data_IF_949117182924
#
_entry.id   IF_949117182924
#
_cell.length_a   1.000
_cell.length_b   1.000
_cell.length_c   1.000
_cell.angle_alpha   90.00
_cell.angle_beta   90.00
_cell.angle_gamma   90.00
#
_symmetry.space_group_name_H-M   'P 1'
#
loop_
_entity.id
_entity.type
_entity.pdbx_description
1 polymer ?
#
# COMPACT_ATOMS: atom_id res chain seq x y z
N UNK A 1 -37.33 -1.33 -42.78
CA UNK A 1 -36.72 -0.61 -41.85
C UNK A 1 -35.38 -0.98 -41.69
N UNK A 2 -34.80 0.20 -41.52
CA UNK A 2 -33.29 0.41 -41.38
C UNK A 2 -32.77 0.68 -40.42
N UNK A 3 -31.91 -0.11 -40.33
CA UNK A 3 -31.02 -0.18 -38.61
C UNK A 3 -29.97 -1.29 -38.62
N UNK A 4 -28.73 -1.43 -38.85
CA UNK A 4 -27.84 -1.17 -38.57
C UNK A 4 -26.38 -0.94 -38.93
N UNK A 5 -26.73 0.02 -40.21
CA UNK A 5 -24.78 -0.32 -41.09
C UNK A 5 -24.21 1.20 -40.32
N UNK A 6 -23.20 0.12 -39.47
CA UNK A 6 -21.87 0.91 -38.49
C UNK A 6 -21.95 0.79 -36.72
N UNK A 7 -22.76 -0.72 -36.90
CA UNK A 7 -22.20 -1.27 -35.60
C UNK A 7 -20.84 -1.97 -36.03
N UNK A 8 -20.23 -2.30 -36.92
CA UNK A 8 -19.67 -3.39 -37.27
C UNK A 8 -18.30 -2.67 -36.91
N UNK A 9 -18.42 -1.40 -37.64
CA UNK A 9 -16.84 -0.30 -37.32
C UNK A 9 -16.80 -0.02 -35.84
N UNK A 10 -17.62 0.34 -35.03
CA UNK A 10 -18.09 0.45 -34.20
C UNK A 10 -17.43 -0.36 -32.93
N UNK A 11 -17.47 -1.90 -33.20
CA UNK A 11 -16.98 -2.63 -32.58
C UNK A 11 -15.91 -2.70 -33.02
N UNK A 12 -15.33 -3.11 -34.49
CA UNK A 12 -13.69 -3.23 -34.67
C UNK A 12 -12.84 -1.89 -33.77
N UNK A 13 -14.00 -0.59 -33.64
CA UNK A 13 -12.65 0.46 -32.88
C UNK A 13 -12.50 0.00 -31.39
N UNK A 14 -13.76 -0.13 -30.90
CA UNK A 14 -13.75 -0.73 -29.69
C UNK A 14 -12.70 -1.84 -29.79
N UNK A 15 -12.75 -3.01 -30.09
CA UNK A 15 -11.38 -3.89 -30.55
C UNK A 15 -9.87 -3.65 -30.80
N UNK A 16 -10.03 -2.38 -31.82
CA UNK A 16 -8.43 -1.80 -31.73
C UNK A 16 -8.19 -0.93 -30.34
N UNK A 17 -9.12 -0.44 -30.27
CA UNK A 17 -8.49 0.42 -28.55
C UNK A 17 -8.28 -0.55 -27.21
N UNK A 18 -9.21 -1.59 -27.57
CA UNK A 18 -8.84 -2.89 -26.60
C UNK A 18 -7.75 -2.82 -26.76
N UNK A 19 -7.37 -3.81 -27.99
CA UNK A 19 -5.74 -4.43 -28.32
C UNK A 19 -4.92 -3.35 -27.93
N UNK A 20 -5.05 -1.82 -28.34
CA UNK A 20 -3.72 -1.07 -28.25
C UNK A 20 -4.16 -0.55 -26.83
N UNK A 21 -4.74 -1.29 -25.81
CA UNK A 21 -4.92 -1.22 -24.63
C UNK A 21 -4.30 -1.99 -23.27
N UNK A 22 -4.71 -3.32 -24.01
CA UNK A 22 -3.98 -4.34 -24.15
C UNK A 22 -2.26 -4.97 -24.59
N UNK A 23 -1.99 -3.92 -24.75
CA UNK A 23 -0.14 -3.80 -25.13
C UNK A 23 0.07 -3.29 -23.18
N UNK A 24 0.28 -4.39 -22.79
CA UNK A 24 0.56 -4.63 -21.38
C UNK A 24 1.89 -3.61 -21.41
N UNK A 25 2.10 -2.66 -20.16
CA UNK A 25 3.18 -1.93 -20.25
C UNK A 25 3.96 -2.80 -20.26
N UNK A 26 4.85 -2.83 -21.34
CA UNK A 26 6.03 -3.49 -21.05
C UNK A 26 6.94 -3.34 -19.10
N UNK A 27 6.49 -4.12 -18.58
CA UNK A 27 6.54 -3.32 -17.21
C UNK A 27 8.49 -3.19 -16.72
N UNK A 28 7.86 -1.51 -16.90
CA UNK A 28 9.61 -1.26 -16.48
C UNK A 28 9.56 -1.63 -15.37
N UNK A 29 10.68 -2.35 -15.39
CA UNK A 29 11.13 -3.47 -13.81
C UNK A 29 11.72 -1.82 -13.05
N UNK A 30 11.77 -1.98 -12.11
CA UNK A 30 12.25 -0.27 -11.56
C UNK A 30 13.84 -0.57 -11.53
N UNK A 31 14.56 -0.03 -12.19
CA UNK A 31 16.23 0.06 -12.47
C UNK A 31 16.74 0.20 -11.38
N UNK A 32 16.00 0.79 -10.29
CA UNK A 32 16.46 0.76 -8.83
C UNK A 32 16.10 -0.46 -8.20
N UNK A 33 17.00 -0.65 -7.70
CA UNK A 33 16.70 -1.63 -6.46
C UNK A 33 16.06 -1.00 -5.10
N UNK A 34 15.99 0.07 -4.79
CA UNK A 34 15.57 1.04 -3.96
C UNK A 34 14.05 1.55 -4.14
N UNK A 35 13.64 1.64 -5.63
CA UNK A 35 12.00 1.38 -5.77
C UNK A 35 11.65 -0.20 -5.74
N UNK A 36 12.23 -0.82 -6.50
CA UNK A 36 11.71 -2.33 -6.42
C UNK A 36 11.15 -2.83 -4.65
N UNK A 37 12.67 -2.32 -4.24
CA UNK A 37 12.07 -2.86 -2.61
C UNK A 37 10.91 -2.02 -2.06
N UNK A 38 10.84 -0.31 -2.26
CA UNK A 38 9.73 0.37 -2.12
C UNK A 38 8.70 -0.29 -2.14
N UNK A 39 8.51 -0.69 -3.78
CA UNK A 39 7.23 -0.92 -4.08
C UNK A 39 6.65 -2.18 -3.17
N UNK A 40 7.67 -3.12 -2.83
CA UNK A 40 7.45 -4.50 -2.48
C UNK A 40 7.11 -4.25 -1.04
N UNK A 41 7.55 -3.30 -0.46
CA UNK A 41 7.53 -2.77 1.33
C UNK A 41 5.69 -1.77 1.19
N UNK A 42 5.33 -1.27 -0.13
CA UNK A 42 4.35 -0.78 0.30
C UNK A 42 2.99 -1.79 -0.81
N UNK A 43 3.43 -3.35 -1.06
CA UNK A 43 2.16 -4.10 -1.20
C UNK A 43 1.91 -4.90 0.09
N UNK A 44 3.10 -5.02 0.56
CA UNK A 44 3.26 -5.89 2.17
C UNK A 44 2.33 -5.00 2.83
N UNK A 45 2.69 -3.73 3.48
CA UNK A 45 1.90 -2.80 4.36
C UNK A 45 0.06 -3.02 3.64
N UNK A 46 -0.07 -2.96 2.20
CA UNK A 46 -1.77 -2.93 2.15
C UNK A 46 -2.05 -4.75 2.34
N UNK A 47 -1.12 -5.56 2.07
CA UNK A 47 -2.07 -6.82 2.52
C UNK A 47 -2.19 -6.96 3.78
N UNK A 48 -0.97 -6.55 4.47
CA UNK A 48 -1.14 -6.56 6.38
C UNK A 48 -2.27 -5.73 6.85
N UNK A 49 -2.63 -4.77 6.24
CA UNK A 49 -3.80 -4.18 6.43
C UNK A 49 -5.15 -4.85 6.44
N UNK A 50 -5.29 -5.21 5.05
CA UNK A 50 -6.15 -5.92 4.40
C UNK A 50 -6.68 -7.16 5.62
N UNK A 51 -5.25 -8.05 5.34
CA UNK A 51 -5.60 -9.16 6.41
C UNK A 51 -6.01 -8.70 8.15
N UNK A 52 -5.40 -7.59 8.32
CA UNK A 52 -5.85 -7.24 9.71
C UNK A 52 -7.57 -6.86 9.60
N UNK A 53 -7.81 -6.31 8.58
CA UNK A 53 -9.34 -5.71 8.88
C UNK A 53 -10.50 -7.35 8.54
N UNK A 54 -9.90 -7.83 7.38
CA UNK A 54 -10.18 -9.39 7.56
C UNK A 54 -10.77 -10.36 8.86
N UNK A 55 -9.25 -10.15 9.60
CA UNK A 55 -9.24 -10.75 10.45
C UNK A 55 -10.27 -10.21 11.99
N UNK A 56 -10.27 -9.25 11.59
CA UNK A 56 -10.91 -8.57 12.55
C UNK A 56 -12.60 -8.79 12.40
N UNK A 57 -12.92 -8.61 11.34
CA UNK A 57 -14.70 -8.93 10.86
C UNK A 57 -14.22 -10.74 10.60
N UNK A 58 -13.64 -11.57 10.88
CA UNK A 58 -13.84 -12.67 11.18
C UNK A 58 -13.70 -12.97 12.52
N UNK A 59 -13.22 -12.28 13.45
CA UNK A 59 -13.37 -12.39 15.13
C UNK A 59 -14.56 -11.90 15.43
N UNK A 60 -15.19 -10.63 14.77
CA UNK A 60 -16.63 -9.95 15.22
C UNK A 60 -17.92 -11.03 14.84
N UNK A 61 -17.51 -11.82 13.84
CA UNK A 61 -18.90 -12.65 13.12
C UNK A 61 -18.79 -14.25 13.51
N UNK A 62 -17.64 -14.57 13.85
CA UNK A 62 -17.41 -16.13 14.13
C UNK A 62 -16.62 -16.34 15.06
N UNK A 63 -15.92 -15.72 16.15
CA UNK A 63 -14.89 -15.56 17.05
C UNK A 63 -13.87 -16.03 16.56
N UNK A 64 -12.90 -16.91 17.29
CA UNK A 64 -11.38 -17.71 17.05
C UNK A 64 -11.70 -18.58 16.42
N UNK A 65 -11.60 -18.63 14.79
CA UNK A 65 -11.76 -19.73 14.17
C UNK A 65 -10.76 -20.12 13.58
N UNK A 66 -10.56 -21.12 12.81
CA UNK A 66 -8.89 -21.14 12.08
C UNK A 66 -8.41 -20.22 10.95
N UNK A 67 -9.56 -19.91 9.86
CA UNK A 67 -9.38 -18.64 9.50
C UNK A 67 -8.92 -17.64 9.98
N UNK A 68 -9.37 -17.38 11.11
CA UNK A 68 -9.25 -15.95 12.01
C UNK A 68 -7.29 -15.82 12.53
N UNK A 69 -7.12 -17.39 13.23
CA UNK A 69 -5.66 -17.72 13.31
C UNK A 69 -4.72 -17.44 12.23
N UNK A 70 -4.93 -18.35 11.05
CA UNK A 70 -3.92 -17.83 10.07
C UNK A 70 -3.96 -16.07 9.51
N UNK A 71 -5.15 -15.95 9.18
CA UNK A 71 -4.77 -14.56 9.18
C UNK A 71 -3.59 -13.54 10.00
N UNK A 72 -3.94 -14.17 11.46
CA UNK A 72 -3.54 -13.81 12.48
C UNK A 72 -1.85 -14.20 12.21
N UNK A 73 -1.40 -15.46 11.08
CA UNK A 73 -0.20 -15.58 11.18
C UNK A 73 0.26 -14.56 10.21
N UNK A 74 -0.46 -14.85 8.83
CA UNK A 74 -0.06 -13.72 7.87
C UNK A 74 0.36 -12.42 8.28
N UNK A 75 -0.29 -11.67 8.77
CA UNK A 75 0.24 -10.57 9.32
C UNK A 75 1.20 -10.35 9.90
N UNK A 76 1.30 -11.46 10.56
CA UNK A 76 2.93 -11.63 11.67
C UNK A 76 3.92 -11.82 10.66
N UNK A 77 4.06 -12.50 9.51
CA UNK A 77 4.96 -12.57 8.62
C UNK A 77 4.96 -11.74 7.72
N UNK A 78 4.02 -10.74 7.57
CA UNK A 78 3.95 -9.69 6.92
C UNK A 78 4.85 -8.47 7.55
N UNK A 79 4.80 -8.86 9.00
CA UNK A 79 5.12 -7.47 9.85
C UNK A 79 6.66 -8.19 10.20
N UNK A 80 6.96 -9.14 9.66
CA UNK A 80 8.16 -9.74 9.81
C UNK A 80 8.97 -9.57 9.00
N UNK A 81 8.47 -9.74 7.95
CA UNK A 81 8.54 -9.25 5.96
C UNK A 81 9.51 -7.47 6.26
N UNK A 82 8.20 -6.92 6.50
CA UNK A 82 8.55 -5.24 6.63
C UNK A 82 9.88 -4.92 7.52
N UNK A 83 9.99 -5.55 8.37
CA UNK A 83 11.42 -5.25 9.71
C UNK A 83 12.21 -5.58 9.08
N UNK A 84 12.59 -6.77 8.79
CA UNK A 84 13.92 -6.81 7.48
C UNK A 84 14.00 -5.56 6.21
N UNK A 85 12.60 -5.39 5.84
CA UNK A 85 12.93 -4.65 4.48
C UNK A 85 13.42 -3.18 5.12
N UNK A 86 12.71 -2.62 5.93
CA UNK A 86 13.20 -1.08 6.31
C UNK A 86 14.80 -0.63 6.59
N UNK A 87 15.79 -1.55 7.54
CA UNK A 87 17.16 -1.67 7.69
C UNK A 87 17.86 -1.45 5.78
N UNK A 88 17.19 -2.50 4.90
CA UNK A 88 17.96 -2.23 4.09
C UNK A 88 17.27 -1.32 2.82
N UNK A 89 16.18 -0.53 3.28
CA UNK A 89 15.87 0.65 2.15
C UNK A 89 17.11 1.80 2.66
N UNK A 90 17.19 1.57 4.10
CA UNK A 90 17.71 2.58 4.36
C UNK A 90 19.51 2.52 4.34
N UNK A 91 19.89 1.24 4.25
CA UNK A 91 21.30 0.95 3.82
C UNK A 91 21.49 1.49 2.37
N UNK A 92 20.32 1.05 1.34
CA UNK A 92 20.19 1.73 -0.08
C UNK A 92 20.24 3.13 -0.12
N UNK A 93 19.55 3.79 0.65
CA UNK A 93 19.69 5.38 0.58
C UNK A 93 20.85 5.43 1.12
N UNK A 94 21.48 5.16 2.35
CA UNK A 94 23.22 5.97 2.84
C UNK A 94 23.93 5.30 1.50
N UNK A 95 23.91 3.88 1.02
CA UNK A 95 24.72 3.62 -0.38
C UNK A 95 24.44 4.48 -1.28
N UNK A 96 23.45 5.18 -1.84
CA UNK A 96 23.19 6.18 -2.88
C UNK A 96 24.15 7.44 -2.34
N UNK A 97 23.43 7.73 -0.98
CA UNK A 97 24.11 9.33 -0.63
C UNK A 97 25.48 9.15 -0.57
N UNK A 98 26.85 8.12 -0.38
CA UNK A 98 28.16 8.16 -0.26
C UNK A 98 28.30 8.08 -1.74
N UNK A 99 27.43 7.72 -3.03
CA UNK A 99 28.22 7.78 -4.12
C UNK A 99 28.95 9.51 -4.87
N UNK A 100 29.75 9.15 -5.96
CA UNK A 100 30.43 10.16 -6.61
C UNK A 100 29.16 10.59 -6.81
N UNK A 101 28.95 11.67 -6.97
CA UNK A 101 27.37 12.81 -7.79
C UNK A 101 26.26 12.79 -6.41
N UNK A 102 25.96 12.67 -5.74
CA UNK A 102 25.06 12.73 -4.46
C UNK A 102 24.56 14.29 -4.40
N UNK A 103 25.43 14.96 -4.69
CA UNK A 103 25.20 16.01 -4.75
C UNK A 103 23.91 16.60 -5.49
N UNK A 104 24.25 16.42 -7.01
CA UNK A 104 23.56 16.63 -8.29
C UNK A 104 22.19 15.66 -7.85
N UNK A 105 22.16 14.56 -7.16
CA UNK A 105 21.04 13.95 -6.78
C UNK A 105 20.31 14.24 -5.42
N UNK A 106 20.50 15.77 -4.83
CA UNK A 106 19.90 16.22 -3.49
C UNK A 106 18.52 15.88 -3.45
N UNK A 107 17.53 16.63 -4.02
CA UNK A 107 16.19 15.79 -4.55
C UNK A 107 15.49 14.90 -4.20
N UNK A 108 16.56 14.11 -4.58
CA UNK A 108 16.02 12.48 -4.78
C UNK A 108 16.39 11.87 -3.72
N UNK A 109 17.56 12.05 -2.96
CA UNK A 109 17.88 11.36 -1.92
C UNK A 109 17.19 12.08 -0.78
N UNK A 110 16.66 13.28 -0.96
CA UNK A 110 15.83 13.85 -0.05
C UNK A 110 14.58 13.45 0.04
N UNK A 111 13.80 13.25 -0.93
CA UNK A 111 12.82 12.31 -1.36
C UNK A 111 12.31 11.07 -0.93
N UNK A 112 13.61 10.22 -0.95
CA UNK A 112 13.91 8.54 -0.37
C UNK A 112 14.04 8.26 1.33
N UNK A 113 14.55 9.57 1.64
CA UNK A 113 14.67 9.95 3.20
C UNK A 113 13.08 10.34 3.74
N UNK A 114 12.18 10.69 2.88
CA UNK A 114 10.92 11.09 3.47
C UNK A 114 10.22 10.00 3.63
N UNK A 115 9.86 9.09 2.41
CA UNK A 115 9.76 7.81 1.81
C UNK A 115 10.13 6.80 2.93
N UNK A 116 11.02 6.78 3.31
CA UNK A 116 11.59 5.92 4.53
C UNK A 116 10.77 6.00 6.10
N UNK A 117 10.84 7.72 5.77
CA UNK A 117 10.27 7.72 7.26
C UNK A 117 8.62 7.40 7.62
N UNK A 118 7.84 7.65 6.27
CA UNK A 118 6.47 7.86 6.15
C UNK A 118 6.38 6.35 6.22
N UNK A 119 7.08 5.02 5.29
CA UNK A 119 7.23 3.76 5.37
C UNK A 119 7.25 3.13 7.27
N UNK A 120 8.00 3.95 7.47
CA UNK A 120 8.86 3.48 9.33
C UNK A 120 7.48 3.52 9.96
N UNK A 121 6.66 4.99 9.44
CA UNK A 121 5.66 5.44 10.58
C UNK A 121 4.29 4.90 10.23
N UNK A 122 4.07 4.24 9.06
CA UNK A 122 2.83 3.08 8.27
C UNK A 122 3.50 1.98 9.08
N UNK A 123 4.67 1.32 9.66
CA UNK A 123 4.53 -0.11 10.09
C UNK A 123 4.46 0.04 11.60
N UNK A 124 4.63 1.06 12.22
CA UNK A 124 4.64 1.22 13.44
C UNK A 124 2.96 1.49 13.68
N UNK A 125 2.22 2.05 12.68
CA UNK A 125 0.75 2.14 13.05
C UNK A 125 -0.24 0.94 13.17
N UNK A 126 0.59 -0.21 11.81
CA UNK A 126 -0.09 -1.21 11.91
C UNK A 126 0.46 -2.33 12.73
N UNK A 127 2.05 -2.41 13.57
CA UNK A 127 1.68 -2.85 14.83
C UNK A 127 1.16 -2.25 15.93
N UNK A 128 0.95 -1.60 15.98
CA UNK A 128 -0.39 -1.14 17.12
C UNK A 128 -1.55 -1.42 16.79
N UNK A 129 -2.21 -1.34 15.38
CA UNK A 129 -3.96 -1.85 15.35
C UNK A 129 -3.75 -3.11 15.01
N UNK A 130 -2.59 -3.81 14.70
CA UNK A 130 -2.24 -5.84 15.15
C UNK A 130 -2.40 -5.81 16.58
N UNK A 131 -1.90 -5.37 17.23
CA UNK A 131 -1.73 -5.45 18.98
C UNK A 131 -2.96 -4.99 19.61
N UNK A 132 -3.74 -3.94 19.18
CA UNK A 132 -5.03 -3.90 19.36
C UNK A 132 -6.06 -4.40 19.53
N UNK A 133 -5.78 -5.36 18.37
CA UNK A 133 -6.93 -6.18 17.61
C UNK A 133 -7.06 -7.57 18.19
N UNK A 134 -5.64 -8.02 18.97
CA UNK A 134 -4.88 -8.90 19.76
C UNK A 134 -5.48 -9.03 20.78
N UNK A 135 -5.59 -7.92 21.80
CA UNK A 135 -5.68 -7.27 23.24
C UNK A 135 -7.15 -7.63 23.06
N UNK A 136 -7.94 -7.23 22.78
CA UNK A 136 -9.46 -7.51 22.69
C UNK A 136 -9.90 -8.80 21.91
N UNK A 137 -9.53 -9.61 21.61
CA UNK A 137 -10.03 -10.61 21.31
C UNK A 137 -9.44 -11.93 22.61
N UNK A 138 -8.91 -11.70 23.71
CA UNK A 138 -8.71 -12.49 23.93
C UNK A 138 -7.84 -12.14 25.84
N UNK A 139 -9.12 -11.59 26.48
CA UNK A 139 -9.29 -11.98 28.06
C UNK A 139 -9.25 -13.12 28.90
N UNK A 140 -9.77 -14.23 27.96
CA UNK A 140 -10.39 -15.20 28.50
C UNK A 140 -10.05 -16.85 28.30
N UNK A 141 -8.65 -16.58 28.01
CA UNK A 141 -7.90 -17.87 27.02
C UNK A 141 -6.43 -17.94 28.08
N UNK A 142 -6.02 -17.16 28.91
CA UNK A 142 -4.67 -17.08 29.62
C UNK A 142 -4.93 -17.80 31.31
N UNK A 143 -5.99 -18.38 31.25
CA UNK A 143 -6.35 -19.53 32.75
C UNK A 143 -5.92 -20.79 32.22
N UNK A 144 -4.79 -21.21 32.57
CA UNK A 144 -4.75 -22.43 32.51
C UNK A 144 -4.91 -23.70 31.91
N UNK A 145 -3.77 -24.24 30.78
CA UNK A 145 -3.96 -25.41 30.45
C UNK A 145 -3.67 -25.90 30.72
N UNK A 146 -4.01 -26.79 32.14
CA UNK A 146 -4.07 -28.01 32.33
C UNK A 146 -4.89 -29.22 32.42
N UNK A 147 -5.11 -30.72 31.82
CA UNK A 147 -5.87 -31.45 31.97
C UNK A 147 -7.56 -31.70 31.03
N UNK A 148 -7.42 -31.87 29.83
CA UNK A 148 -8.19 -32.64 28.97
C UNK A 148 -8.32 -33.76 28.68
N UNK A 149 -8.85 -34.77 29.41
CA UNK A 149 -9.63 -36.02 28.60
C UNK A 149 -10.58 -36.83 29.19
N UNK A 150 -12.01 -36.02 28.91
CA UNK A 150 -12.81 -37.00 29.83
C UNK A 150 -14.00 -36.51 29.52
N UNK A 151 -14.73 -35.60 28.35
CA UNK A 151 -15.99 -35.08 28.20
C UNK A 151 -16.97 -35.68 26.78
N UNK A 152 -17.09 -37.01 26.73
CA UNK A 152 -17.48 -37.44 25.60
C UNK A 152 -18.78 -38.41 26.25
N UNK A 153 -19.02 -38.63 27.25
CA UNK A 153 -19.86 -40.05 27.61
C UNK A 153 -21.25 -39.54 28.31
N UNK A 154 -21.57 -38.13 28.86
CA UNK A 154 -22.63 -37.94 29.34
C UNK A 154 -24.01 -36.78 28.87
N UNK A 155 -24.48 -37.69 27.99
CA UNK A 155 -25.39 -36.97 27.12
C UNK A 155 -26.63 -37.89 26.86
N UNK A 156 -27.23 -38.22 28.33
CA UNK A 156 -28.42 -39.10 28.35
C UNK A 156 -29.34 -38.57 29.50
N UNK A 157 -29.56 -37.76 30.15
CA UNK A 157 -30.36 -37.38 31.36
C UNK A 157 -31.89 -37.73 31.16
N UNK A 158 -32.53 -38.67 31.93
CA UNK A 158 -33.86 -38.45 32.07
C UNK A 158 -34.40 -37.85 32.90
N UNK A 159 -35.74 -37.14 32.13
CA UNK A 159 -36.97 -36.30 32.67
C UNK A 159 -37.34 -36.10 34.40
N UNK A 160 -37.33 -37.17 34.88
CA UNK A 160 -37.51 -37.59 35.86
C UNK A 160 -36.74 -37.08 37.05
N UNK A 161 -35.17 -36.19 37.06
CA UNK A 161 -34.39 -35.82 37.43
C UNK A 161 -34.55 -34.05 37.91
N UNK A 162 -35.52 -33.37 37.37
CA UNK A 162 -35.77 -32.15 37.94
C UNK A 162 -36.70 -31.69 38.75
N UNK A 163 -36.88 -32.89 40.05
CA UNK A 163 -37.28 -32.27 41.15
C UNK A 163 -36.13 -32.87 42.58
N UNK A 164 -35.08 -32.44 42.34
CA UNK A 164 -34.18 -32.41 43.54
C UNK A 164 -33.84 -31.18 43.83
N UNK A 165 -34.11 -30.91 45.28
CA UNK A 165 -33.57 -30.04 45.88
C UNK A 165 -32.45 -29.46 45.41
N UNK A 166 -31.59 -28.04 45.15
CA UNK A 166 -30.73 -27.40 44.91
C UNK A 166 -29.39 -28.39 46.00
N UNK A 167 -28.30 -29.06 45.69
CA UNK A 167 -27.51 -29.22 46.82
C UNK A 167 -26.33 -27.87 46.79
N UNK A 168 -26.20 -27.65 48.03
CA UNK A 168 -25.41 -26.80 48.53
C UNK A 168 -24.03 -26.18 47.60
N UNK A 169 -23.70 -27.35 47.00
CA UNK A 169 -22.65 -26.94 45.52
C UNK A 169 -23.04 -26.38 44.77
N UNK A 170 -24.45 -26.65 44.03
CA UNK A 170 -24.90 -25.88 43.10
C UNK A 170 -25.54 -24.52 43.48
N UNK A 171 -26.21 -24.34 44.72
CA UNK A 171 -26.44 -23.08 45.09
C UNK A 171 -25.07 -21.88 45.43
N UNK A 172 -23.91 -22.58 45.63
CA UNK A 172 -22.43 -21.68 45.10
C UNK A 172 -22.39 -21.58 43.84
N UNK A 173 -22.54 -22.63 43.03
CA UNK A 173 -21.84 -22.63 41.50
C UNK A 173 -23.56 -21.45 40.57
N UNK A 174 -24.46 -21.25 41.43
CA UNK A 174 -25.31 -20.24 40.84
C UNK A 174 -25.30 -18.77 41.43
N UNK A 175 -24.25 -18.96 42.76
CA UNK A 175 -23.84 -17.56 43.27
C UNK A 175 -22.89 -17.23 42.57
N UNK A 176 -22.11 -18.11 41.83
CA UNK A 176 -20.91 -18.03 40.93
C UNK A 176 -21.17 -17.36 39.88
N UNK A 177 -22.14 -17.87 39.21
CA UNK A 177 -22.60 -17.43 37.54
C UNK A 177 -23.69 -16.27 38.07
N UNK A 178 -23.86 -15.38 38.83
CA UNK A 178 -24.89 -14.49 38.84
C UNK A 178 -23.69 -13.28 39.19
N UNK A 179 -22.97 -13.84 39.90
CA UNK A 179 -21.80 -12.63 40.05
C UNK A 179 -20.95 -12.31 38.52
N UNK A 180 -20.84 -13.43 37.87
CA UNK A 180 -20.35 -13.32 36.34
C UNK A 180 -21.54 -12.62 35.39
N UNK A 181 -22.53 -12.74 35.52
CA UNK A 181 -23.35 -12.05 34.97
C UNK A 181 -23.34 -10.42 35.25
N UNK A 182 -23.33 -10.02 36.45
CA UNK A 182 -22.79 -8.82 36.59
C UNK A 182 -21.39 -8.02 36.43
N UNK A 183 -20.79 -8.84 36.33
CA UNK A 183 -19.64 -8.23 36.00
C UNK A 183 -19.59 -8.41 33.74
N UNK A 184 -19.88 -9.07 33.97
CA UNK A 184 -20.43 -9.16 31.92
C UNK A 184 -21.19 -8.23 31.73
N UNK A 185 -22.45 -7.71 32.27
CA UNK A 185 -23.30 -6.93 32.08
C UNK A 185 -22.13 -5.06 32.28
N UNK A 186 -21.80 -5.27 33.53
CA UNK A 186 -20.91 -3.84 33.69
C UNK A 186 -19.64 -3.69 32.77
N UNK A 187 -19.13 -5.02 31.90
CA UNK A 187 -18.46 -4.93 30.54
C UNK A 187 -19.17 -4.61 29.58
N UNK A 188 -20.44 -4.85 29.06
CA UNK A 188 -20.60 -4.83 28.15
C UNK A 188 -20.93 -3.71 27.59
N UNK A 189 -21.70 -2.68 29.29
CA UNK A 189 -21.95 -1.23 29.33
C UNK A 189 -20.41 -0.64 28.93
N UNK A 190 -19.27 -0.98 29.28
CA UNK A 190 -18.18 0.15 28.45
C UNK A 190 -17.60 0.05 27.34
N UNK A 191 -18.32 -1.34 26.57
CA UNK A 191 -18.02 -1.67 25.37
C UNK A 191 -18.94 -0.51 24.37
N UNK A 192 -20.27 -0.54 25.22
CA UNK A 192 -21.31 0.24 24.78
C UNK A 192 -20.75 1.60 24.32
N UNK A 193 -20.41 1.76 25.34
CA UNK A 193 -19.45 3.43 25.54
C UNK A 193 -18.66 3.32 24.57
N UNK A 194 -17.77 2.25 24.00
CA UNK A 194 -16.44 2.45 23.81
C UNK A 194 -16.50 2.45 21.74
N UNK A 195 -18.17 1.68 21.90
CA UNK A 195 -18.44 1.90 20.54
C UNK A 195 -19.65 2.82 19.71
N UNK A 196 -20.15 3.70 20.85
CA UNK A 196 -20.28 4.85 20.85
C UNK A 196 -19.56 5.79 20.74
N UNK A 197 -18.18 5.77 21.01
CA UNK A 197 -16.94 6.58 20.46
C UNK A 197 -16.17 6.37 19.24
N UNK A 198 -16.68 5.41 18.51
CA UNK A 198 -15.99 4.60 17.23
C UNK A 198 -16.96 5.29 16.20
N UNK A 199 -18.49 5.31 16.28
CA UNK A 199 -19.24 6.13 15.02
C UNK A 199 -18.74 7.34 14.96
N UNK A 200 -18.10 8.36 15.72
CA UNK A 200 -17.91 9.95 15.54
C UNK A 200 -16.37 9.28 14.60
N UNK A 201 -15.40 8.75 15.40
CA UNK A 201 -14.37 8.24 14.52
C UNK A 201 -14.47 7.77 13.02
N UNK A 202 -15.15 6.49 12.73
CA UNK A 202 -15.40 6.28 11.90
C UNK A 202 -15.90 7.59 10.58
N UNK A 203 -17.04 8.33 11.41
CA UNK A 203 -16.94 9.26 10.49
C UNK A 203 -16.10 10.23 9.96
N UNK A 204 -15.20 10.48 10.75
CA UNK A 204 -14.38 11.81 10.75
C UNK A 204 -13.16 10.84 9.71
N UNK A 205 -12.98 9.67 9.84
CA UNK A 205 -11.98 8.89 8.99
C UNK A 205 -12.65 8.59 7.70
N UNK A 206 -13.73 8.58 7.09
CA UNK A 206 -14.68 8.72 6.26
C UNK A 206 -14.48 10.14 5.44
N UNK A 207 -14.45 10.91 5.99
CA UNK A 207 -14.60 12.39 5.71
C UNK A 207 -12.84 13.16 5.50
N UNK A 208 -12.23 12.19 6.00
CA UNK A 208 -11.06 12.36 5.81
C UNK A 208 -10.28 11.89 4.87
N UNK A 209 -10.69 10.51 4.57
CA UNK A 209 -10.39 9.60 3.41
C UNK A 209 -11.03 10.35 1.77
N UNK A 210 -12.46 10.67 2.13
CA UNK A 210 -12.70 11.53 1.10
C UNK A 210 -12.00 12.75 0.29
N UNK A 211 -11.58 13.73 1.72
CA UNK A 211 -10.15 14.87 1.04
C UNK A 211 -9.22 14.74 0.59
N UNK A 212 -8.75 13.25 1.00
CA UNK A 212 -7.69 12.40 0.35
C UNK A 212 -7.72 12.20 -1.36
N UNK A 213 -8.98 11.64 -1.32
CA UNK A 213 -9.48 11.39 -2.71
C UNK A 213 -9.66 12.67 -3.33
N UNK A 214 -9.87 13.37 -2.95
CA UNK A 214 -10.31 14.36 -3.69
C UNK A 214 -8.57 15.41 -4.41
N UNK A 215 -7.55 15.21 -3.05
CA UNK A 215 -6.46 15.92 -3.23
C UNK A 215 -5.32 14.89 -3.79
N UNK A 216 -5.81 13.48 -4.40
CA UNK A 216 -5.21 12.66 -4.86
C UNK A 216 -5.64 12.78 -6.36
N UNK A 217 -7.30 13.26 -6.45
CA UNK A 217 -7.03 13.45 -8.09
C UNK A 217 -6.92 14.64 -8.18
N UNK A 218 -6.54 15.85 -7.83
CA UNK A 218 -6.10 16.87 -8.09
C UNK A 218 -4.71 17.01 -8.24
N UNK A 219 -3.82 15.84 -7.46
CA UNK A 219 -2.41 15.77 -7.79
C UNK A 219 -2.45 15.33 -9.49
N UNK A 220 -3.27 14.29 -9.71
CA UNK A 220 -3.15 13.27 -10.32
C UNK A 220 -3.88 14.79 -11.65
N UNK A 221 -4.47 15.67 -11.72
CA UNK A 221 -4.51 16.28 -12.69
C UNK A 221 -3.40 17.82 -13.03
N UNK A 222 -2.74 17.42 -12.01
CA UNK A 222 -1.41 18.51 -11.87
C UNK A 222 0.09 17.70 -12.56
N UNK A 223 -0.32 16.23 -12.10
CA UNK A 223 0.75 15.39 -12.92
C UNK A 223 0.55 15.55 -14.23
N UNK A 224 -0.51 15.32 -14.98
CA UNK A 224 -0.83 15.58 -15.78
C UNK A 224 -0.86 16.67 -16.70
N UNK A 225 -0.49 17.82 -16.34
CA UNK A 225 -0.24 19.34 -16.79
C UNK A 225 1.14 19.67 -16.52
N UNK A 226 1.97 18.65 -15.66
CA UNK A 226 3.09 19.05 -15.91
C UNK A 226 3.92 17.70 -17.23
N UNK A 227 3.23 16.78 -17.09
CA UNK A 227 3.55 15.71 -18.00
C UNK A 227 3.54 16.57 -19.56
N UNK A 228 1.84 17.32 -19.73
CA UNK A 228 2.29 17.94 -21.18
C UNK A 228 3.52 19.33 -21.14
N UNK A 229 3.84 20.14 -20.15
CA UNK A 229 4.53 20.47 -20.31
C UNK A 229 5.93 20.22 -20.26
N UNK A 230 6.11 19.06 -19.74
CA UNK A 230 7.79 18.34 -20.09
C UNK A 230 7.86 17.96 -21.56
N UNK A 231 6.78 17.28 -22.18
CA UNK A 231 6.45 17.25 -23.86
C UNK A 231 6.90 18.49 -24.35
N UNK A 232 5.93 19.18 -24.27
CA UNK A 232 6.62 21.01 -24.54
C UNK A 232 7.53 21.38 -24.71
N UNK A 233 8.72 21.09 -23.61
CA UNK A 233 9.47 21.50 -22.88
C UNK A 233 10.74 20.85 -23.73
N UNK A 234 10.31 19.37 -24.06
CA UNK A 234 10.76 18.67 -25.02
C UNK A 234 11.13 18.90 -26.26
N UNK A 235 9.73 19.00 -27.32
CA UNK A 235 9.81 19.46 -28.36
C UNK A 235 10.63 20.87 -28.41
N UNK A 236 10.44 21.71 -27.74
CA UNK A 236 11.33 23.22 -27.43
C UNK A 236 13.04 22.85 -27.48
N UNK A 237 13.54 21.95 -27.03
CA UNK A 237 14.84 21.40 -27.09
C UNK A 237 15.24 20.96 -28.07
N UNK A 238 14.27 20.21 -28.53
CA UNK A 238 14.40 19.68 -29.85
C UNK A 238 14.84 20.48 -30.67
N UNK A 239 13.91 21.29 -30.89
CA UNK A 239 13.81 22.38 -31.95
C UNK A 239 15.16 23.19 -31.90
N UNK A 240 15.76 23.43 -30.56
CA UNK A 240 16.91 24.41 -30.34
C UNK A 240 18.00 23.31 -31.16
N UNK A 241 17.96 22.14 -30.43
CA UNK A 241 19.11 21.41 -30.96
C UNK A 241 18.96 21.26 -32.77
N UNK A 242 17.92 21.52 -33.26
CA UNK A 242 18.24 21.59 -34.41
C UNK A 242 18.38 22.58 -35.15
N UNK A 243 18.22 23.73 -34.85
CA UNK A 243 18.63 24.95 -34.72
C UNK A 243 20.25 25.10 -35.17
N UNK A 244 20.82 25.08 -33.62
CA UNK A 244 22.28 24.23 -33.29
C UNK A 244 22.81 23.89 -34.22
N UNK A 245 22.17 22.87 -34.90
CA UNK A 245 22.90 21.98 -35.74
C UNK A 245 23.01 22.36 -37.23
N UNK A 246 21.77 23.19 -37.52
CA UNK A 246 22.03 23.91 -38.89
C UNK A 246 22.82 25.15 -38.98
N UNK A 247 23.17 26.02 -37.92
CA UNK A 247 24.00 26.93 -37.58
C UNK A 247 25.45 26.51 -37.55
N UNK A 248 25.93 25.32 -37.01
CA UNK A 248 27.31 24.70 -36.83
C UNK A 248 27.96 23.85 -37.95
N UNK A 249 26.88 23.82 -38.97
CA UNK A 249 27.00 23.09 -40.45
C UNK A 249 27.54 24.47 -41.68
N UNK A 250 26.48 25.18 -41.23
CA UNK A 250 26.62 26.99 -42.20
C UNK A 250 27.75 27.41 -41.70
N UNK A 251 27.91 27.45 -40.47
CA UNK A 251 29.96 28.03 -39.87
C UNK A 251 30.72 27.01 -40.32
N UNK A 252 30.33 25.98 -40.53
CA UNK A 252 31.69 24.98 -40.53
C UNK A 252 31.91 25.34 -42.26
N UNK A 253 30.80 25.32 -42.83
CA UNK A 253 31.36 25.20 -44.54
C UNK A 253 31.62 27.10 -44.76
N UNK A 254 31.32 28.01 -43.90
CA UNK A 254 31.85 29.12 -44.44
C UNK A 254 33.31 29.37 -44.23
N UNK A 255 33.83 28.20 -42.71
CA UNK A 255 35.44 28.66 -42.64
C UNK A 255 35.50 27.15 -43.84
N UNK A 256 34.95 26.36 -44.09
CA UNK A 256 35.96 25.83 -45.19
C UNK A 256 36.08 26.78 -46.46
N UNK A 257 35.29 27.56 -46.95
CA UNK A 257 35.21 28.30 -48.13
C UNK A 257 36.47 29.00 -47.48
N UNK A 258 36.57 29.91 -46.43
CA UNK A 258 37.94 31.12 -46.45
C UNK A 258 38.51 30.35 -46.05
N UNK A 259 38.87 28.89 -45.91
CA UNK A 259 40.40 28.35 -45.94
C UNK A 259 40.72 27.91 -47.44
N UNK A 260 39.99 27.66 -48.11
CA UNK A 260 40.08 27.33 -49.67
C UNK A 260 40.98 28.37 -50.13
N UNK A 261 39.93 29.98 -49.81
CA UNK A 261 40.34 31.02 -50.66
C UNK A 261 41.96 31.35 -50.18
N UNK A 262 42.26 31.09 -48.23
CA UNK A 262 43.67 31.05 -47.89
C UNK A 262 44.49 30.10 -48.78
N UNK A 263 43.96 28.93 -48.88
CA UNK A 263 45.36 28.33 -49.47
C UNK A 263 45.47 28.52 -51.40
N UNK A 264 44.31 29.00 -51.84
CA UNK A 264 44.65 29.22 -53.32
C UNK A 264 45.64 30.68 -53.51
N UNK A 265 45.12 31.46 -52.45
CA UNK A 265 46.07 32.42 -52.50
C UNK A 265 47.60 32.29 -52.06
N UNK A 266 48.22 31.10 -51.16
CA UNK A 266 49.46 31.17 -51.29
C UNK A 266 49.79 30.26 -52.31
N UNK A 267 48.93 29.58 -52.79
CA UNK A 267 49.25 28.84 -54.06
C UNK A 267 49.93 29.86 -55.30
N UNK A 268 48.88 30.80 -54.90
CA UNK A 268 48.87 31.53 -56.52
C UNK A 268 50.35 32.57 -56.51
N UNK A 269 50.69 32.85 -54.91
CA UNK A 269 52.15 33.55 -54.41
C UNK A 269 53.23 32.56 -54.65
N UNK A 270 53.31 31.55 -54.45
CA UNK A 270 54.28 30.34 -54.90
C UNK A 270 54.55 29.89 -55.84
N UNK A 271 53.68 30.57 -57.27
CA UNK A 271 53.56 30.02 -58.30
C UNK A 271 53.88 31.07 -59.33
#
# INVERSE_FOLDING_TARGET
>A
MPLLHGIGDLVKRLEQIAEACDQKPKQDQPKDEFLRLKQRVYVLLEEARRDIHERQTLLSKRGNCKETIQKGNSVRQALEELRRALPKLQALHKKAQNQRGAKAKREELQARYQDIRILKRHVDELNELFGRASEEACPALLGKSQDLPQLRDSARASAEDTKRDLTSQEEDALAAMKRRDEDLEQQLHEVGLAVGRLDPLARQIGATAERQRLRAEALTAEVDKTEADMQLLNRRVNEVMRYEKNTSCCCQLCLMVVFLCCVGFIFQQLT
#
